data_IF_286015236208
#
_entry.id   IF_286015236208
#
_cell.length_a   1.000
_cell.length_b   1.000
_cell.length_c   1.000
_cell.angle_alpha   90.00
_cell.angle_beta   90.00
_cell.angle_gamma   90.00
#
_symmetry.space_group_name_H-M   'P 1'
#
loop_
_entity.id
_entity.type
_entity.pdbx_description
1 polymer ?
#
# COMPACT_ATOMS: atom_id res chain seq x y z
N UNK A 1 -11.05 -16.72 23.41
CA UNK A 1 -11.61 -15.74 22.49
C UNK A 1 -10.82 -14.57 22.14
N UNK A 2 -9.81 -14.23 22.86
CA UNK A 2 -8.82 -13.11 22.62
C UNK A 2 -7.75 -13.66 21.83
N UNK A 3 -7.27 -14.86 21.14
CA UNK A 3 -6.28 -15.08 20.19
C UNK A 3 -6.65 -15.17 18.41
N UNK A 4 -7.74 -15.05 18.38
CA UNK A 4 -8.30 -14.70 17.08
C UNK A 4 -8.16 -13.17 16.56
N UNK A 5 -8.33 -12.19 17.62
CA UNK A 5 -8.32 -10.50 17.76
C UNK A 5 -6.76 -10.10 17.34
N UNK A 6 -5.71 -10.56 17.89
CA UNK A 6 -4.33 -10.04 17.67
C UNK A 6 -3.67 -10.47 16.73
N UNK A 7 -4.70 -11.74 15.13
CA UNK A 7 -4.06 -12.26 13.85
C UNK A 7 -5.33 -10.95 13.07
N UNK A 8 -6.00 -10.57 13.11
CA UNK A 8 -6.95 -9.76 12.29
C UNK A 8 -7.62 -8.50 12.85
N UNK A 9 -6.46 -7.58 12.40
CA UNK A 9 -6.52 -6.15 12.61
C UNK A 9 -8.19 -5.25 11.32
N UNK A 10 -9.18 -5.08 12.61
CA UNK A 10 -10.21 -4.04 12.27
C UNK A 10 -10.45 -2.84 12.73
N UNK A 11 -10.88 -2.09 11.71
CA UNK A 11 -11.11 -0.50 12.06
C UNK A 11 -12.01 -0.23 12.87
N UNK A 12 -12.60 -1.12 13.45
CA UNK A 12 -13.93 -0.84 14.26
C UNK A 12 -13.20 -1.47 15.81
N UNK A 13 -11.91 -1.54 15.65
CA UNK A 13 -11.28 -2.45 17.42
C UNK A 13 -11.24 -0.87 17.97
N UNK A 14 -11.58 -1.18 19.15
CA UNK A 14 -11.18 -0.10 19.85
C UNK A 14 -10.37 -0.20 20.92
N UNK A 15 -9.23 -0.34 20.14
CA UNK A 15 -8.21 -0.40 20.82
C UNK A 15 -7.29 0.98 20.51
N UNK A 16 -7.61 1.57 19.51
CA UNK A 16 -6.84 2.48 18.74
C UNK A 16 -8.28 3.84 18.53
N UNK A 17 -7.35 4.78 18.72
CA UNK A 17 -8.04 6.12 18.15
C UNK A 17 -8.67 6.24 16.94
N UNK A 18 -9.57 7.26 16.32
CA UNK A 18 -9.53 7.29 14.88
C UNK A 18 -8.62 7.82 14.05
N UNK A 19 -7.86 8.45 14.46
CA UNK A 19 -6.79 9.05 14.14
C UNK A 19 -5.46 8.78 13.62
N UNK A 20 -5.25 7.64 14.86
CA UNK A 20 -4.74 6.26 14.52
C UNK A 20 -4.50 5.53 14.03
N UNK A 21 -5.83 4.87 13.82
CA UNK A 21 -6.16 4.00 12.72
C UNK A 21 -6.17 4.41 11.37
N UNK A 22 -6.86 5.77 10.90
CA UNK A 22 -5.83 6.91 9.77
C UNK A 22 -4.43 6.45 9.50
N UNK A 23 -3.94 6.70 10.64
CA UNK A 23 -2.20 6.37 10.36
C UNK A 23 -2.30 5.18 10.02
N UNK A 24 -2.41 4.30 11.01
CA UNK A 24 -1.71 2.59 10.75
C UNK A 24 -2.49 2.86 9.54
N UNK A 25 -3.63 2.81 8.72
CA UNK A 25 -3.73 2.63 7.45
C UNK A 25 -2.94 3.59 6.41
N UNK A 26 -2.86 4.33 6.83
CA UNK A 26 -1.88 5.50 5.65
C UNK A 26 -0.08 4.71 5.59
N UNK A 27 -0.36 4.29 6.80
CA UNK A 27 0.87 3.72 6.49
C UNK A 27 1.41 1.68 5.95
N UNK A 28 0.48 1.12 6.09
CA UNK A 28 0.03 0.03 5.63
C UNK A 28 0.16 0.26 4.22
N UNK A 29 -1.09 1.14 3.22
CA UNK A 29 -1.25 1.89 2.19
C UNK A 29 -0.28 2.12 1.31
N UNK A 30 0.58 2.83 1.40
CA UNK A 30 1.78 3.74 1.19
C UNK A 30 2.70 2.71 0.46
N UNK A 31 2.77 1.37 0.68
CA UNK A 31 3.90 1.14 -0.37
C UNK A 31 3.13 0.68 -1.77
N UNK A 32 1.67 0.00 -1.53
CA UNK A 32 0.73 -0.31 -2.42
C UNK A 32 0.83 1.23 -3.52
N UNK A 33 0.28 2.34 -2.84
CA UNK A 33 0.47 3.67 -3.56
C UNK A 33 1.48 3.93 -4.18
N UNK A 34 2.58 3.62 -3.83
CA UNK A 34 4.17 3.62 -4.60
C UNK A 34 4.13 2.94 -5.29
N UNK A 35 3.73 1.70 -5.61
CA UNK A 35 3.79 0.65 -6.21
C UNK A 35 2.86 1.00 -7.96
N UNK A 36 1.37 1.68 -7.59
CA UNK A 36 1.00 2.09 -8.30
C UNK A 36 0.82 2.94 -9.13
N UNK A 37 1.45 4.47 -8.81
CA UNK A 37 2.14 5.19 -9.20
C UNK A 37 3.66 5.17 -10.08
N UNK A 38 4.26 4.33 -9.73
CA UNK A 38 5.44 4.28 -10.46
C UNK A 38 4.78 2.91 -11.89
N UNK A 39 4.18 2.40 -11.66
CA UNK A 39 3.51 1.44 -12.64
C UNK A 39 2.72 2.23 -13.69
N UNK A 40 2.15 3.25 -13.21
CA UNK A 40 1.31 4.41 -14.29
C UNK A 40 2.49 5.07 -14.92
N UNK A 41 3.53 5.75 -14.07
CA UNK A 41 4.21 6.40 -14.41
C UNK A 41 5.12 5.60 -15.96
N UNK A 42 5.49 4.33 -15.63
CA UNK A 42 6.11 3.33 -16.08
C UNK A 42 5.88 2.97 -17.66
N UNK A 43 4.66 2.69 -17.99
CA UNK A 43 3.39 2.90 -18.67
C UNK A 43 3.39 4.26 -19.48
N UNK A 44 3.15 5.56 -18.74
CA UNK A 44 3.26 5.96 -19.82
C UNK A 44 4.72 6.21 -20.74
N UNK A 45 5.80 6.33 -19.90
CA UNK A 45 6.66 6.51 -20.28
C UNK A 45 7.42 5.71 -21.02
N UNK A 46 6.42 4.51 -21.43
CA UNK A 46 6.69 3.95 -22.38
C UNK A 46 6.41 3.72 -23.67
N UNK A 47 5.47 5.06 -23.50
CA UNK A 47 5.20 5.45 -25.41
C UNK A 47 6.17 6.32 -25.69
N UNK A 48 6.97 7.03 -24.97
CA UNK A 48 8.25 7.93 -25.41
C UNK A 48 9.48 7.05 -25.34
N UNK A 49 9.56 5.68 -24.90
CA UNK A 49 10.85 5.16 -24.61
C UNK A 49 10.70 3.78 -25.00
N UNK A 50 11.47 3.07 -25.78
CA UNK A 50 11.19 1.60 -25.92
C UNK A 50 11.75 0.69 -24.52
N UNK A 51 10.75 1.18 -23.66
CA UNK A 51 10.49 0.12 -22.31
C UNK A 51 10.31 -1.15 -22.87
N UNK A 52 10.91 -2.17 -22.19
CA UNK A 52 10.52 -3.45 -22.31
C UNK A 52 9.23 -3.66 -21.10
N UNK A 53 8.71 -4.71 -21.21
CA UNK A 53 6.96 -5.16 -20.42
C UNK A 53 7.68 -5.57 -18.90
N UNK A 54 8.87 -6.35 -19.22
CA UNK A 54 9.49 -6.35 -17.82
C UNK A 54 10.15 -4.95 -17.17
N UNK A 55 10.41 -4.50 -17.31
CA UNK A 55 11.02 -2.96 -17.07
C UNK A 55 9.61 -2.11 -16.05
N UNK A 56 8.15 -2.53 -16.92
CA UNK A 56 7.03 -1.47 -16.98
C UNK A 56 6.44 -2.06 -15.77
N UNK A 57 6.75 -3.92 -15.29
CA UNK A 57 5.89 -4.56 -13.89
C UNK A 57 6.61 -4.60 -13.28
N UNK A 58 8.49 -4.75 -13.73
CA UNK A 58 9.50 -4.78 -12.65
C UNK A 58 9.96 -3.83 -11.31
N UNK A 59 9.90 -2.32 -12.29
CA UNK A 59 10.46 -1.36 -11.37
C UNK A 59 8.99 -1.29 -10.26
N UNK A 60 8.18 -1.44 -10.72
CA UNK A 60 6.71 -1.06 -9.54
C UNK A 60 7.20 -1.73 -8.63
N UNK A 61 6.90 -3.38 -8.68
CA UNK A 61 7.48 -4.32 -7.17
C UNK A 61 8.30 -3.71 -7.04
N UNK A 62 9.52 -3.61 -7.32
CA UNK A 62 10.75 -3.31 -6.77
C UNK A 62 10.69 -1.66 -5.65
N UNK A 63 9.95 -1.20 -6.35
CA UNK A 63 9.31 0.39 -5.56
C UNK A 63 8.75 -0.03 -4.49
N UNK A 64 7.34 -1.15 -4.79
CA UNK A 64 7.18 -1.72 -3.72
C UNK A 64 7.83 -2.27 -2.93
N UNK A 65 8.78 -3.08 -2.45
CA UNK A 65 9.36 -3.27 -1.23
C UNK A 65 10.45 -2.66 -1.18
N UNK A 66 10.75 -1.88 -1.36
CA UNK A 66 11.85 -0.84 -1.55
C UNK A 66 11.01 0.42 -0.17
N UNK A 67 10.15 0.83 -0.97
CA UNK A 67 8.95 1.75 -0.15
C UNK A 67 8.39 0.95 1.04
N UNK A 68 8.20 -0.27 1.21
CA UNK A 68 7.83 -0.86 2.36
C UNK A 68 8.94 -1.36 3.82
N UNK A 69 9.92 -1.49 2.88
CA UNK A 69 10.92 -1.43 3.82
C UNK A 69 11.61 0.07 4.13
N UNK A 70 11.47 1.05 3.89
CA UNK A 70 11.59 2.23 4.23
C UNK A 70 10.98 2.74 5.44
N UNK A 71 9.70 2.53 4.80
CA UNK A 71 8.66 3.01 5.19
C UNK A 71 8.21 1.97 7.16
N UNK A 72 8.62 0.91 7.05
CA UNK A 72 8.24 -0.09 7.97
C UNK A 72 9.57 0.72 9.39
N UNK A 73 10.83 1.50 8.56
CA UNK A 73 11.59 1.90 9.60
C UNK A 73 11.81 3.33 9.65
N UNK A 74 11.77 4.05 9.20
CA UNK A 74 11.24 5.75 8.61
C UNK A 74 9.73 6.53 8.47
N UNK A 75 9.10 5.55 9.51
CA UNK A 75 7.63 6.24 8.69
C UNK A 75 7.72 7.85 9.32
N UNK A 76 7.01 8.48 8.62
CA UNK A 76 7.09 10.16 9.10
C UNK A 76 5.69 10.30 8.54
N UNK A 77 4.52 10.55 9.43
CA UNK A 77 3.42 10.73 9.84
C UNK A 77 2.97 12.17 9.23
N UNK A 78 4.31 12.96 9.32
CA UNK A 78 3.75 14.55 8.68
C UNK A 78 3.65 14.45 7.35
N UNK A 79 4.90 13.44 6.63
CA UNK A 79 5.19 13.75 5.19
C UNK A 79 3.85 12.88 4.84
N UNK A 80 3.14 11.80 5.07
CA UNK A 80 1.95 11.03 5.12
C UNK A 80 0.81 11.54 5.25
N UNK A 81 0.32 12.25 6.02
CA UNK A 81 -0.95 13.33 6.15
C UNK A 81 -0.60 14.71 5.04
N UNK A 82 0.62 15.18 4.91
CA UNK A 82 1.20 15.89 3.96
C UNK A 82 0.43 15.86 2.57
N UNK A 83 0.87 14.34 2.38
CA UNK A 83 0.55 14.02 0.94
C UNK A 83 -0.78 13.65 0.17
N UNK A 84 -2.11 13.68 1.36
CA UNK A 84 -3.17 13.43 1.15
C UNK A 84 -3.73 12.36 0.76
N UNK A 85 -2.20 11.44 0.98
CA UNK A 85 -2.45 9.83 0.97
C UNK A 85 -3.16 8.91 1.45
N UNK A 86 -4.28 9.38 2.22
CA UNK A 86 -5.18 8.81 3.43
C UNK A 86 -6.59 8.48 3.62
N UNK A 87 -7.08 8.87 2.36
CA UNK A 87 -8.50 9.45 2.37
C UNK A 87 -8.83 9.42 1.44
N UNK A 88 -8.47 10.34 0.38
CA UNK A 88 -9.21 10.44 -0.89
C UNK A 88 -8.00 9.81 -2.28
N UNK A 89 -7.57 9.02 -1.38
CA UNK A 89 -6.15 8.41 -2.41
C UNK A 89 -6.89 7.30 -3.37
N UNK A 90 -7.73 6.58 -3.02
CA UNK A 90 -8.35 5.47 -4.14
C UNK A 90 -9.43 6.32 -5.01
N UNK A 91 -9.91 7.69 -4.68
CA UNK A 91 -10.49 8.55 -5.76
C UNK A 91 -9.08 9.44 -6.96
N UNK A 92 -8.30 9.93 -5.92
CA UNK A 92 -7.59 10.42 -6.74
C UNK A 92 -6.68 9.21 -7.79
N UNK A 93 -6.46 7.91 -7.30
CA UNK A 93 -5.62 6.95 -8.19
C UNK A 93 -6.69 6.47 -9.26
N UNK A 94 -7.73 6.48 -9.18
CA UNK A 94 -8.82 6.08 -9.78
C UNK A 94 -8.90 7.17 -10.70
N UNK A 95 -8.99 8.34 -10.37
CA UNK A 95 -8.76 9.72 -11.44
C UNK A 95 -7.62 9.44 -12.43
N UNK A 96 -6.37 9.58 -11.83
CA UNK A 96 -5.31 9.37 -12.73
C UNK A 96 -5.55 8.21 -13.36
N UNK A 97 -5.72 7.29 -12.96
CA UNK A 97 -5.43 5.88 -13.79
C UNK A 97 -6.13 6.04 -14.93
N UNK A 98 -7.53 6.04 -14.65
CA UNK A 98 -8.20 6.43 -16.08
C UNK A 98 -7.78 7.45 -17.15
N UNK A 99 -7.81 8.47 -16.35
CA UNK A 99 -6.69 9.46 -17.44
C UNK A 99 -5.09 8.94 -17.98
N UNK A 100 -4.67 8.30 -17.30
CA UNK A 100 -3.39 7.13 -18.04
C UNK A 100 -3.89 6.35 -19.33
N UNK A 101 -5.16 5.67 -18.58
CA UNK A 101 -5.59 4.70 -19.59
C UNK A 101 -6.00 5.43 -20.42
N UNK A 102 -6.75 6.67 -20.87
CA UNK A 102 -6.98 7.43 -22.36
C UNK A 102 -6.12 7.82 -22.65
N UNK A 103 -4.88 8.06 -22.37
CA UNK A 103 -3.93 9.01 -22.72
C UNK A 103 -3.43 7.53 -23.09
N UNK A 104 -2.88 6.32 -23.05
CA UNK A 104 -2.35 5.03 -23.50
C UNK A 104 -3.28 4.53 -24.70
N UNK A 105 -4.36 4.28 -24.48
CA UNK A 105 -5.35 4.59 -25.57
C UNK A 105 -4.85 5.14 -26.90
N UNK A 106 -4.94 6.68 -26.31
CA UNK A 106 -5.34 7.63 -27.94
C UNK A 106 -3.91 7.07 -28.46
N UNK A 107 -2.79 6.42 -27.90
CA UNK A 107 -1.47 6.30 -28.44
C UNK A 107 -1.00 4.59 -28.97
N UNK A 108 -2.09 4.03 -29.56
CA UNK A 108 -2.24 2.87 -29.79
C UNK A 108 -1.48 2.18 -28.46
N UNK A 109 -1.18 1.96 -27.44
CA UNK A 109 -1.26 0.69 -26.30
C UNK A 109 -2.15 0.48 -25.68
N UNK A 110 -2.97 -0.04 -26.24
CA UNK A 110 -4.43 -0.65 -25.99
C UNK A 110 -4.43 -1.88 -24.89
N UNK A 111 -3.15 -2.42 -24.62
CA UNK A 111 -2.75 -3.81 -23.63
C UNK A 111 -2.96 -2.98 -22.50
N UNK A 112 -2.17 -1.98 -22.59
CA UNK A 112 -1.28 -0.91 -21.30
C UNK A 112 -2.70 -0.03 -20.50
N UNK A 113 -3.31 0.37 -21.40
CA UNK A 113 -4.72 0.93 -21.39
C UNK A 113 -5.44 0.11 -20.53
N UNK A 114 -5.98 -0.79 -21.03
CA UNK A 114 -6.75 -1.95 -19.97
C UNK A 114 -6.75 -2.31 -19.14
N UNK A 115 -4.80 -2.55 -18.86
CA UNK A 115 -3.98 -2.20 -17.80
C UNK A 115 -4.49 -1.42 -15.98
N UNK A 116 -4.13 -0.18 -16.98
CA UNK A 116 -4.29 1.16 -16.26
C UNK A 116 -5.70 1.05 -15.92
N UNK A 117 -6.24 1.18 -16.49
CA UNK A 117 -8.48 1.08 -15.88
C UNK A 117 -8.31 0.20 -15.07
N UNK A 118 -8.38 -1.28 -14.98
CA UNK A 118 -8.50 -2.01 -14.06
C UNK A 118 -7.52 -2.02 -12.87
N UNK A 119 -6.71 -1.69 -12.91
CA UNK A 119 -6.05 -1.10 -11.38
C UNK A 119 -6.34 0.24 -10.92
N UNK A 120 -7.09 1.50 -11.96
CA UNK A 120 -7.42 2.40 -11.60
C UNK A 120 -8.88 2.25 -10.63
N UNK A 121 -9.80 0.90 -10.95
CA UNK A 121 -11.29 0.46 -10.68
C UNK A 121 -11.25 -0.09 -9.42
N UNK A 122 -10.10 -1.21 -9.71
CA UNK A 122 -10.26 -2.48 -8.76
C UNK A 122 -8.93 -2.14 -7.82
N UNK A 123 -7.81 -1.26 -7.63
CA UNK A 123 -6.36 -1.42 -7.15
C UNK A 123 -5.84 -2.16 -8.23
N UNK A 124 -4.74 -2.27 -7.41
CA UNK A 124 -3.44 -3.56 -8.32
C UNK A 124 -3.86 -4.38 -7.81
N UNK A 125 -4.06 -5.93 -8.99
CA UNK A 125 -4.53 -7.16 -8.84
C UNK A 125 -3.00 -7.92 -8.64
N UNK A 126 -1.74 -6.82 -8.43
CA UNK A 126 -0.74 -7.70 -8.24
C UNK A 126 -0.78 -8.14 -6.47
N UNK A 127 0.10 -9.26 -6.36
CA UNK A 127 0.57 -9.21 -4.72
C UNK A 127 1.41 -8.42 -4.38
N UNK A 128 1.22 -7.41 -3.25
CA UNK A 128 1.23 -6.48 -2.60
C UNK A 128 2.92 -7.15 -1.87
N UNK A 129 3.96 -6.88 -2.42
CA UNK A 129 4.65 -7.73 -2.18
C UNK A 129 4.93 -7.13 -0.27
N UNK A 130 5.03 -5.76 -0.05
CA UNK A 130 5.47 -5.43 1.42
C UNK A 130 4.44 -5.84 2.33
N UNK A 131 3.01 -6.55 1.53
CA UNK A 131 2.39 -7.35 3.05
C UNK A 131 3.19 -8.52 3.03
N UNK A 132 3.82 -9.07 2.49
CA UNK A 132 4.58 -10.48 2.68
C UNK A 132 5.62 -9.80 3.70
N UNK A 133 6.35 -9.02 3.62
CA UNK A 133 7.22 -8.27 3.89
C UNK A 133 7.43 -8.11 5.64
N UNK A 134 5.62 -6.66 5.48
CA UNK A 134 4.98 -6.95 6.85
C UNK A 134 4.87 -7.90 7.86
N UNK A 135 4.22 -8.96 7.33
CA UNK A 135 4.02 -10.41 8.16
C UNK A 135 5.39 -10.82 8.33
N UNK A 136 6.23 -10.84 7.60
CA UNK A 136 7.73 -11.58 8.09
C UNK A 136 8.32 -11.04 9.20
N UNK A 137 8.09 -9.01 9.29
CA UNK A 137 8.70 -8.48 10.12
C UNK A 137 8.07 -8.09 11.14
N UNK A 138 6.24 -8.30 11.49
CA UNK A 138 6.02 -9.13 12.62
C UNK A 138 5.53 -10.38 13.16
N UNK A 139 6.28 -11.27 12.60
CA UNK A 139 5.80 -12.84 12.46
C UNK A 139 6.56 -12.76 14.29
N UNK A 140 7.67 -12.19 14.84
CA UNK A 140 8.60 -12.04 16.07
C UNK A 140 7.78 -11.59 17.15
N UNK A 141 6.06 -10.60 16.91
CA UNK A 141 5.30 -10.44 17.71
C UNK A 141 3.88 -11.53 18.10
N UNK A 142 3.95 -11.83 16.76
CA UNK A 142 2.73 -12.72 17.16
C UNK A 142 1.38 -12.27 17.04
N UNK A 143 1.99 -10.82 16.18
CA UNK A 143 0.36 -9.69 15.66
C UNK A 143 -0.15 -9.80 14.62
N UNK A 144 -0.91 -8.99 13.87
CA UNK A 144 -1.22 -8.59 12.84
C UNK A 144 -0.44 -7.43 12.63
N UNK A 145 0.78 -7.36 11.48
CA UNK A 145 1.40 -5.85 10.83
C UNK A 145 1.03 -4.73 11.37
N UNK A 146 -0.07 -4.39 11.29
CA UNK A 146 -0.38 -2.97 11.84
C UNK A 146 -0.79 -2.49 13.23
N UNK A 147 -1.11 -3.61 14.17
CA UNK A 147 -0.97 -3.36 15.64
C UNK A 147 0.77 -3.90 15.90
N UNK A 148 1.34 -4.11 15.22
CA UNK A 148 2.69 -4.29 15.81
C UNK A 148 3.30 -2.53 15.70
N UNK A 149 2.85 -2.35 14.25
CA UNK A 149 3.22 -0.84 13.73
C UNK A 149 2.74 -0.08 15.28
N UNK A 150 1.10 -0.24 14.90
CA UNK A 150 0.78 0.75 16.18
C UNK A 150 1.49 0.83 17.17
N UNK A 151 1.94 -0.34 17.86
CA UNK A 151 2.15 -0.34 19.11
C UNK A 151 3.85 -0.04 19.06
N UNK A 152 4.78 0.01 18.19
CA UNK A 152 5.86 0.60 18.09
C UNK A 152 5.63 2.12 17.72
N UNK A 153 4.34 2.39 17.51
CA UNK A 153 4.51 4.01 16.67
C UNK A 153 3.90 4.99 17.99
N UNK A 154 3.07 4.42 18.21
CA UNK A 154 1.84 5.03 19.59
C UNK A 154 2.71 4.21 20.98
N UNK A 155 2.75 3.27 21.56
CA UNK A 155 3.40 2.78 22.53
C UNK A 155 2.10 1.81 23.41
N UNK A 156 0.84 1.74 22.11
CA UNK A 156 -0.07 0.81 22.91
C UNK A 156 0.41 -0.54 23.07
N UNK A 157 -0.57 -0.97 24.20
CA UNK A 157 0.00 -2.74 24.75
C UNK A 157 -1.11 -3.19 24.65
N UNK A 158 -1.47 -4.06 23.43
CA UNK A 158 -2.82 -4.85 23.52
C UNK A 158 -2.93 -6.02 24.54
N UNK A 159 -4.72 -6.11 24.91
CA UNK A 159 -4.52 -7.58 25.81
C UNK A 159 -4.49 -8.34 25.15
N UNK A 160 -4.20 -9.10 23.99
CA UNK A 160 -4.04 -10.48 22.91
C UNK A 160 -2.26 -10.32 23.21
N UNK A 161 -1.65 -9.33 23.90
CA UNK A 161 -0.32 -9.75 23.50
C UNK A 161 0.41 -10.61 24.58
N UNK A 162 -0.24 -10.97 25.78
CA UNK A 162 -0.22 -11.73 27.30
C UNK A 162 -0.99 -13.47 26.60
N UNK A 163 -1.70 -13.53 26.15
CA UNK A 163 -2.89 -14.55 25.73
C UNK A 163 -1.91 -15.55 25.74
N UNK A 164 -1.21 -16.82 26.40
CA UNK A 164 -1.17 -17.91 26.04
C UNK A 164 -2.36 -18.32 25.35
N UNK A 165 -1.98 -19.45 24.20
CA UNK A 165 -3.06 -19.96 23.17
C UNK A 165 -4.50 -20.27 24.25
#
# INVERSE_FOLDING_TARGET
>A
MSSIEGKHYSLNNPYLTQDEKVSVESWFQLPGNVMEYTFLLMAVLSISYPISISYIIGIPLVANIVAGVINWYLYNTNLTRMLGLSVFHPYVTGLVGLGVAGYLFMNDAWLLAIVAAATAIFGFFFLELHILLYSILAQKYRMHPKYVFAKKKFGHTFPFENSPE
#
